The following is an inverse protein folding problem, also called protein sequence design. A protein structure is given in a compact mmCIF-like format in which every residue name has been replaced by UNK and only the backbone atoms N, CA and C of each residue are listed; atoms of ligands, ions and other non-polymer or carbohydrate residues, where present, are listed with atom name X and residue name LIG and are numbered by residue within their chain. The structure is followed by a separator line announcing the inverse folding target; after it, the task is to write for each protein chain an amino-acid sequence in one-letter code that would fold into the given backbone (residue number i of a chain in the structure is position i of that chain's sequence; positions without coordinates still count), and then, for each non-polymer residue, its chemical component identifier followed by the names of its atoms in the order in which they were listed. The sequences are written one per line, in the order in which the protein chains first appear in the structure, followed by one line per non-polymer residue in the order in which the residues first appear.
data_IF_872537552131
#
_entry.id   IF_872537552131
#
_cell.length_a   1.000
_cell.length_b   1.000
_cell.length_c   1.000
_cell.angle_alpha   90.00
_cell.angle_beta   90.00
_cell.angle_gamma   90.00
#
_symmetry.space_group_name_H-M   'P 1'
#
loop_
_entity.id
_entity.type
_entity.pdbx_description
1 polymer ?
#
# COMPACT_ATOMS: atom_id res chain seq x y z
N UNK A 1 -57.63 11.82 -7.48
CA UNK A 1 -56.97 13.12 -8.40
C UNK A 1 -55.26 12.46 -8.66
N UNK A 2 -54.94 12.60 -9.61
CA UNK A 2 -53.36 12.35 -10.17
C UNK A 2 -52.40 13.08 -9.25
N UNK A 3 -51.50 12.24 -8.45
CA UNK A 3 -51.29 12.93 -6.95
C UNK A 3 -50.04 13.87 -8.46
N UNK A 4 -49.20 13.90 -9.52
CA UNK A 4 -48.68 14.81 -9.96
C UNK A 4 -49.01 16.47 -10.11
N UNK A 5 -50.26 16.56 -9.45
CA UNK A 5 -50.78 17.73 -9.83
C UNK A 5 -51.95 18.34 -8.84
N UNK A 6 -51.78 19.79 -8.51
CA UNK A 6 -52.58 20.23 -7.11
C UNK A 6 -54.09 20.78 -7.60
N UNK A 7 -54.94 20.69 -6.38
CA UNK A 7 -56.01 21.07 -7.38
C UNK A 7 -56.46 22.79 -8.35
N UNK A 8 -55.23 23.21 -8.18
CA UNK A 8 -55.59 23.97 -9.60
C UNK A 8 -54.92 23.78 -10.56
N UNK A 9 -54.27 22.61 -10.95
CA UNK A 9 -53.66 22.39 -12.18
C UNK A 9 -52.09 22.25 -12.29
N UNK A 10 -51.57 22.43 -10.94
CA UNK A 10 -50.00 22.86 -10.95
C UNK A 10 -49.17 21.53 -10.80
N UNK A 11 -48.12 21.20 -11.27
CA UNK A 11 -47.06 20.19 -10.74
C UNK A 11 -46.98 20.21 -9.24
N UNK A 12 -47.04 18.77 -8.96
CA UNK A 12 -47.00 18.49 -7.40
C UNK A 12 -45.70 18.50 -6.99
N UNK A 13 -44.95 19.02 -6.04
CA UNK A 13 -43.53 19.03 -5.74
C UNK A 13 -43.12 17.66 -4.93
N UNK A 14 -42.14 17.35 -5.25
CA UNK A 14 -42.08 15.86 -5.07
C UNK A 14 -41.25 16.56 -3.70
N UNK A 15 -41.06 15.87 -2.63
CA UNK A 15 -39.90 15.53 -1.09
C UNK A 15 -38.98 14.52 -0.94
N UNK A 16 -38.31 14.34 -0.34
CA UNK A 16 -37.90 13.08 0.35
C UNK A 16 -37.33 13.01 1.16
N UNK A 17 -37.65 12.29 2.64
CA UNK A 17 -36.93 11.79 3.39
C UNK A 17 -36.11 10.77 4.14
N UNK A 18 -34.93 11.21 3.99
CA UNK A 18 -33.95 9.93 4.04
C UNK A 18 -33.74 9.24 5.54
N UNK A 19 -34.23 8.10 6.04
CA UNK A 19 -33.86 8.15 7.45
C UNK A 19 -32.89 7.04 7.71
N UNK A 20 -31.83 6.56 8.58
CA UNK A 20 -30.98 5.49 8.24
C UNK A 20 -30.76 5.32 9.55
N UNK A 21 -31.58 3.59 9.66
CA UNK A 21 -31.31 3.06 11.00
C UNK A 21 -30.06 2.56 11.73
N UNK A 22 -29.67 2.31 13.13
CA UNK A 22 -28.51 1.55 13.90
C UNK A 22 -27.44 0.81 13.14
N UNK A 23 -28.80 0.16 12.25
CA UNK A 23 -28.19 -1.18 11.55
C UNK A 23 -27.61 -1.03 9.96
N UNK A 24 -28.03 0.43 9.85
CA UNK A 24 -27.10 1.17 8.29
C UNK A 24 -28.80 0.67 7.25
N UNK A 25 -29.55 0.46 7.49
CA UNK A 25 -30.33 0.25 6.33
C UNK A 25 -31.24 1.89 6.09
N UNK A 26 -31.05 2.26 4.94
CA UNK A 26 -31.63 3.42 4.65
C UNK A 26 -33.10 3.69 3.94
N UNK A 27 -34.13 4.39 4.39
CA UNK A 27 -35.23 4.11 4.10
C UNK A 27 -35.34 5.63 3.37
N UNK A 28 -35.44 6.07 1.98
CA UNK A 28 -36.63 6.88 1.95
C UNK A 28 -38.07 6.81 1.84
N UNK A 29 -38.43 8.17 2.49
CA UNK A 29 -39.89 8.17 2.77
C UNK A 29 -39.79 8.87 1.71
N UNK A 30 -40.99 8.87 0.88
CA UNK A 30 -41.59 9.90 -0.17
C UNK A 30 -42.99 10.77 0.51
N UNK A 31 -42.80 12.02 0.69
CA UNK A 31 -43.70 12.85 0.80
C UNK A 31 -44.48 13.93 -0.16
N UNK A 32 -45.50 14.36 -0.52
CA UNK A 32 -46.02 15.12 -1.46
C UNK A 32 -46.12 16.84 -0.65
N UNK A 33 -45.32 17.80 -1.33
CA UNK A 33 -45.58 19.14 -0.61
C UNK A 33 -46.27 19.54 -1.20
N UNK A 34 -47.87 19.65 -0.15
CA UNK A 34 -48.96 20.88 -1.19
C UNK A 34 -48.39 21.99 -1.23
N UNK A 35 -48.47 22.64 -2.56
CA UNK A 35 -47.88 24.02 -3.12
C UNK A 35 -48.63 25.10 -2.19
N UNK A 36 -47.54 25.82 -1.82
CA UNK A 36 -47.87 27.00 -0.89
C UNK A 36 -47.94 28.08 -1.60
N UNK A 37 -48.72 28.98 -2.15
CA UNK A 37 -49.86 29.81 -2.46
C UNK A 37 -48.92 31.12 -2.67
N UNK A 38 -48.21 31.88 -3.37
CA UNK A 38 -47.38 32.80 -3.25
C UNK A 38 -48.11 34.37 -2.62
N UNK A 39 -47.57 34.54 -1.65
CA UNK A 39 -47.91 35.33 -0.46
C UNK A 39 -48.57 34.95 0.87
N UNK A 40 -48.31 33.89 0.87
CA UNK A 40 -47.84 33.38 2.95
C UNK A 40 -47.16 33.06 2.87
N UNK A 41 -46.89 33.61 4.51
CA UNK A 41 -45.65 33.37 5.61
C UNK A 41 -45.00 31.49 5.34
N UNK A 42 -43.88 31.76 5.48
CA UNK A 42 -43.45 30.22 5.60
C UNK A 42 -43.58 29.17 6.58
N UNK A 43 -44.23 29.78 7.65
CA UNK A 43 -44.63 29.42 8.61
C UNK A 43 -45.78 28.12 8.24
N UNK A 44 -46.33 28.28 7.43
CA UNK A 44 -47.59 27.24 7.44
C UNK A 44 -46.99 26.11 7.08
N UNK A 45 -45.91 25.84 6.45
CA UNK A 45 -45.64 24.36 5.52
C UNK A 45 -44.82 23.92 7.04
N UNK A 46 -44.12 24.59 7.33
CA UNK A 46 -43.02 24.31 8.67
C UNK A 46 -44.37 23.53 9.53
N UNK A 47 -45.24 24.34 10.15
CA UNK A 47 -46.21 23.73 11.18
C UNK A 47 -46.85 22.53 10.55
N UNK A 48 -47.33 22.07 9.40
CA UNK A 48 -47.56 21.24 8.50
C UNK A 48 -46.90 19.80 8.89
N UNK A 49 -45.53 20.32 8.42
CA UNK A 49 -44.61 19.17 8.80
C UNK A 49 -43.93 18.27 9.87
N UNK A 50 -44.26 19.72 11.14
CA UNK A 50 -44.10 19.36 12.39
C UNK A 50 -45.52 19.04 13.02
N UNK A 51 -46.70 19.33 12.30
CA UNK A 51 -47.62 18.48 12.68
C UNK A 51 -48.26 17.38 12.29
N UNK A 52 -47.40 16.69 10.97
CA UNK A 52 -47.50 15.95 10.67
C UNK A 52 -46.47 15.04 11.48
N UNK A 53 -44.90 15.38 11.37
CA UNK A 53 -44.08 14.50 12.64
C UNK A 53 -44.72 14.71 14.13
N UNK A 54 -45.97 15.56 14.38
CA UNK A 54 -46.65 14.93 15.94
C UNK A 54 -47.32 14.16 15.39
N UNK A 55 -48.47 14.03 13.94
CA UNK A 55 -49.47 13.45 13.69
C UNK A 55 -49.00 11.98 13.44
N UNK A 56 -48.09 11.43 12.56
CA UNK A 56 -47.67 10.29 12.34
C UNK A 56 -46.31 10.19 13.54
N UNK A 57 -46.66 8.96 14.66
CA UNK A 57 -45.84 8.83 15.28
C UNK A 57 -44.59 8.85 14.75
N UNK A 58 -43.53 9.40 15.03
CA UNK A 58 -41.90 9.04 15.04
C UNK A 58 -42.08 7.40 16.08
N UNK A 59 -43.18 6.96 16.57
CA UNK A 59 -42.83 5.40 17.09
C UNK A 59 -42.34 4.47 16.44
N UNK A 60 -42.45 4.70 15.33
CA UNK A 60 -41.88 3.61 14.02
C UNK A 60 -40.24 3.50 14.09
N UNK A 61 -39.83 4.66 14.34
CA UNK A 61 -38.47 5.06 14.40
C UNK A 61 -37.68 4.18 15.31
N UNK A 62 -36.48 2.72 15.38
CA UNK A 62 -35.76 2.00 16.32
C UNK A 62 -35.16 3.36 16.82
N UNK A 63 -35.59 3.25 18.31
CA UNK A 63 -34.29 3.48 19.25
C UNK A 63 -33.38 3.77 18.94
N UNK A 64 -32.26 4.88 18.60
CA UNK A 64 -31.18 5.06 18.18
C UNK A 64 -30.51 4.92 16.91
N UNK A 65 -31.86 5.84 16.16
CA UNK A 65 -31.49 6.20 14.65
C UNK A 65 -30.63 7.71 14.66
N UNK A 66 -29.28 7.58 14.06
CA UNK A 66 -28.38 8.26 13.78
C UNK A 66 -28.54 9.10 12.81
N UNK A 67 -29.37 9.27 11.71
CA UNK A 67 -30.07 11.27 11.26
C UNK A 67 -31.19 11.07 10.82
N UNK A 68 -31.53 12.37 10.17
CA UNK A 68 -32.64 13.02 9.54
C UNK A 68 -32.04 14.09 8.51
N UNK A 69 -32.54 14.07 7.23
CA UNK A 69 -32.07 14.89 6.18
C UNK A 69 -33.29 15.37 5.41
N UNK A 70 -33.55 16.59 5.68
CA UNK A 70 -34.55 17.25 5.34
C UNK A 70 -34.14 18.17 3.84
N UNK A 71 -35.02 18.21 2.60
CA UNK A 71 -34.39 19.24 1.51
C UNK A 71 -35.98 20.06 1.23
N UNK A 72 -35.30 21.54 1.09
CA UNK A 72 -36.04 22.80 0.50
C UNK A 72 -35.39 23.47 -0.48
N UNK A 73 -36.05 23.69 -1.54
CA UNK A 73 -35.25 25.03 -2.85
C UNK A 73 -35.76 26.10 -2.60
N UNK A 74 -36.18 26.60 -1.85
CA UNK A 74 -36.77 28.06 -1.54
C UNK A 74 -36.65 28.90 -0.32
N UNK A 75 -35.81 28.16 1.02
CA UNK A 75 -35.52 28.86 2.44
C UNK A 75 -34.04 29.91 2.00
N UNK A 76 -34.86 30.74 1.75
CA UNK A 76 -34.24 32.11 2.27
C UNK A 76 -33.60 32.64 3.64
N UNK A 77 -32.73 33.66 3.85
CA UNK A 77 -31.72 33.94 4.37
C UNK A 77 -32.52 34.34 5.90
N UNK A 78 -34.13 33.85 5.85
CA UNK A 78 -34.94 34.31 7.11
C UNK A 78 -35.15 33.00 8.22
N UNK A 79 -34.46 31.89 7.34
CA UNK A 79 -34.63 30.06 8.07
C UNK A 79 -33.58 29.87 9.30
N UNK A 80 -32.74 31.06 9.25
CA UNK A 80 -31.94 30.39 10.48
C UNK A 80 -32.36 30.08 11.95
N UNK A 81 -33.07 30.85 12.28
CA UNK A 81 -33.89 30.73 13.80
C UNK A 81 -34.31 29.10 13.85
N UNK A 82 -35.36 28.96 12.48
CA UNK A 82 -36.18 27.58 12.89
C UNK A 82 -35.43 26.30 12.62
N UNK A 83 -34.22 26.26 11.74
CA UNK A 83 -33.15 25.35 11.83
C UNK A 83 -32.79 25.41 12.89
N UNK A 84 -32.14 25.89 13.89
CA UNK A 84 -31.75 25.70 15.08
C UNK A 84 -32.36 25.46 16.62
N UNK A 85 -33.91 25.58 16.38
CA UNK A 85 -34.53 24.98 17.26
C UNK A 85 -34.92 23.72 16.67
N UNK A 86 -34.79 22.90 15.69
CA UNK A 86 -34.65 21.82 15.16
C UNK A 86 -33.67 20.72 15.52
N UNK A 87 -32.35 21.71 15.33
CA UNK A 87 -30.90 21.00 15.79
C UNK A 87 -31.16 20.77 17.21
N UNK A 88 -31.67 21.90 18.25
CA UNK A 88 -32.02 21.84 19.59
C UNK A 88 -32.74 20.60 19.74
N UNK A 89 -33.71 20.03 19.80
CA UNK A 89 -35.13 19.52 19.58
C UNK A 89 -34.34 17.52 19.52
N UNK A 90 -33.53 17.61 18.58
CA UNK A 90 -32.95 16.36 17.90
C UNK A 90 -31.88 16.05 18.60
N UNK A 91 -31.04 17.05 19.16
CA UNK A 91 -29.88 16.66 19.93
C UNK A 91 -30.50 16.28 21.76
N UNK A 92 -31.32 17.02 21.85
CA UNK A 92 -32.24 16.81 23.12
C UNK A 92 -32.37 15.24 23.19
N UNK A 93 -32.96 14.62 21.68
CA UNK A 93 -33.10 13.14 21.96
C UNK A 93 -32.37 12.52 20.96
N UNK A 94 -30.86 12.63 20.81
CA UNK A 94 -29.78 12.05 20.42
C UNK A 94 -29.80 11.81 19.00
N UNK A 95 -30.29 12.38 17.74
CA UNK A 95 -30.18 12.20 16.57
C UNK A 95 -29.38 13.65 16.00
N UNK A 96 -28.67 12.84 14.78
CA UNK A 96 -27.28 13.34 14.62
C UNK A 96 -27.47 14.11 13.03
N UNK A 97 -27.25 15.02 12.46
CA UNK A 97 -27.52 15.83 11.77
C UNK A 97 -26.19 15.56 10.69
N UNK A 98 -26.23 14.84 9.80
CA UNK A 98 -24.95 14.56 8.18
C UNK A 98 -25.02 14.60 7.04
N UNK A 99 -25.71 15.39 7.02
CA UNK A 99 -25.59 16.78 5.87
C UNK A 99 -26.70 17.37 5.10
N UNK A 100 -26.75 18.24 4.10
CA UNK A 100 -28.02 18.75 3.31
C UNK A 100 -26.80 18.79 1.93
N UNK A 101 -27.68 18.49 0.76
CA UNK A 101 -27.30 18.70 -0.87
C UNK A 101 -28.69 18.82 -1.69
N UNK A 102 -28.04 19.86 -3.16
CA UNK A 102 -29.00 20.09 -3.78
C UNK A 102 -28.74 19.49 -4.52
N UNK A 103 -30.31 18.90 -5.41
CA UNK A 103 -30.24 18.60 -7.26
C UNK A 103 -31.09 19.29 -8.12
N UNK A 104 -30.76 19.23 -9.38
CA UNK A 104 -31.23 19.68 -10.17
C UNK A 104 -32.23 18.92 -10.97
N UNK A 105 -33.53 19.30 -11.41
CA UNK A 105 -34.68 19.16 -11.75
C UNK A 105 -34.42 18.60 -12.71
N UNK A 106 -35.57 17.33 -12.71
CA UNK A 106 -35.85 15.95 -14.08
C UNK A 106 -35.24 15.04 -13.84
N UNK A 107 -35.33 13.92 -13.50
CA UNK A 107 -35.14 12.49 -13.89
C UNK A 107 -35.84 11.45 -12.77
N UNK A 108 -36.27 10.56 -13.59
CA UNK A 108 -37.07 9.46 -13.01
C UNK A 108 -36.53 8.75 -11.80
N UNK A 109 -37.56 7.59 -10.85
CA UNK A 109 -37.32 6.85 -10.08
C UNK A 109 -36.43 6.28 -9.76
N UNK A 110 -35.28 6.14 -10.75
CA UNK A 110 -34.10 5.66 -10.97
C UNK A 110 -32.99 6.57 -10.21
N UNK A 111 -33.33 7.63 -10.33
CA UNK A 111 -31.97 8.70 -9.76
C UNK A 111 -32.25 8.74 -8.24
N UNK A 112 -33.38 8.28 -7.65
CA UNK A 112 -33.59 8.32 -6.10
C UNK A 112 -33.15 6.87 -5.66
N UNK A 113 -32.81 6.00 -6.17
CA UNK A 113 -31.80 4.67 -5.83
C UNK A 113 -30.50 4.33 -6.18
N UNK A 114 -30.24 5.22 -7.33
CA UNK A 114 -28.45 5.79 -7.48
C UNK A 114 -28.21 6.67 -6.20
N UNK A 115 -29.06 7.54 -6.17
CA UNK A 115 -28.39 8.63 -5.21
C UNK A 115 -28.26 8.21 -3.60
N UNK A 116 -29.52 7.01 -3.48
CA UNK A 116 -28.76 6.47 -2.19
C UNK A 116 -28.30 5.50 -1.92
N UNK A 117 -27.68 4.77 -3.37
CA UNK A 117 -26.55 4.24 -3.14
C UNK A 117 -25.01 5.01 -2.93
N UNK A 118 -25.29 6.19 -3.96
CA UNK A 118 -24.49 6.92 -4.02
C UNK A 118 -23.84 7.83 -2.55
N UNK A 119 -25.19 8.18 -1.78
CA UNK A 119 -24.92 8.42 0.07
C UNK A 119 -24.93 7.03 0.69
N UNK A 120 -24.90 6.32 0.42
CA UNK A 120 -24.76 5.00 1.36
C UNK A 120 -23.23 4.98 1.53
N UNK A 121 -22.61 5.27 -0.24
CA UNK A 121 -21.22 4.85 -0.31
C UNK A 121 -20.56 6.09 0.41
N UNK A 122 -20.83 7.00 0.59
CA UNK A 122 -20.54 8.30 1.30
C UNK A 122 -20.90 8.72 2.36
N UNK A 123 -21.74 7.67 3.25
CA UNK A 123 -21.97 7.81 4.58
C UNK A 123 -20.89 6.44 4.95
N UNK A 124 -20.64 5.16 3.98
CA UNK A 124 -19.66 4.61 4.47
C UNK A 124 -18.19 4.97 4.26
N UNK A 125 -18.33 5.82 3.30
CA UNK A 125 -16.60 6.67 3.28
C UNK A 125 -16.34 7.80 4.25
N UNK A 126 -17.21 8.45 5.38
CA UNK A 126 -17.08 9.14 6.03
C UNK A 126 -17.19 8.05 7.39
N UNK A 127 -17.46 7.07 7.27
CA UNK A 127 -17.41 6.08 8.54
C UNK A 127 -15.59 4.93 8.11
N UNK A 128 -15.13 5.72 6.87
CA UNK A 128 -13.53 5.61 6.91
C UNK A 128 -12.81 6.66 8.08
N UNK A 129 -13.52 7.76 8.32
CA UNK A 129 -13.01 9.11 9.05
C UNK A 129 -13.34 8.33 10.44
N UNK A 130 -14.79 7.84 10.65
CA UNK A 130 -15.43 7.37 12.37
C UNK A 130 -14.69 6.18 12.59
N UNK A 131 -13.93 5.37 12.12
CA UNK A 131 -13.34 3.74 12.63
C UNK A 131 -11.51 3.91 12.81
N UNK A 132 -10.95 4.90 12.44
CA UNK A 132 -9.81 5.27 12.85
C UNK A 132 -9.92 4.85 14.30
N UNK A 133 -9.64 3.52 14.67
CA UNK A 133 -9.27 3.25 15.88
C UNK A 133 -7.89 3.74 16.63
N UNK A 134 -7.24 5.05 16.09
CA UNK A 134 -6.18 5.93 16.79
C UNK A 134 -4.80 5.17 15.69
N UNK A 135 -5.06 4.00 14.98
CA UNK A 135 -4.25 3.37 14.73
C UNK A 135 -3.48 3.22 13.01
N UNK A 136 -2.46 3.76 12.39
CA UNK A 136 -2.42 4.05 10.78
C UNK A 136 -2.26 2.79 10.44
N UNK A 137 -2.56 2.85 8.80
CA UNK A 137 -2.89 1.60 8.25
C UNK A 137 -1.59 1.80 6.92
N UNK A 138 -1.44 0.43 7.09
CA UNK A 138 -0.29 0.34 5.63
C UNK A 138 -0.81 -0.58 4.77
N UNK A 139 -0.51 -0.56 3.85
CA UNK A 139 -0.53 -1.54 2.29
C UNK A 139 0.66 -2.05 1.72
N UNK A 140 1.33 -3.07 2.13
CA UNK A 140 2.42 -3.84 1.28
C UNK A 140 1.98 -4.52 0.23
N UNK A 141 2.57 -4.78 -1.27
CA UNK A 141 2.97 -5.05 -1.84
C UNK A 141 3.69 -5.83 -1.82
N UNK A 142 3.89 -7.37 -2.65
CA UNK A 142 4.83 -8.16 -1.85
C UNK A 142 5.45 -8.95 -0.63
N UNK A 143 4.59 -8.80 0.06
CA UNK A 143 4.12 -9.28 1.12
C UNK A 143 4.78 -10.61 1.30
N UNK A 144 4.76 -11.74 0.43
CA UNK A 144 4.95 -12.55 0.47
C UNK A 144 6.88 -12.81 0.46
N UNK A 145 7.20 -11.88 0.38
CA UNK A 145 9.16 -11.38 0.14
C UNK A 145 9.90 -11.32 1.39
N UNK A 146 11.01 -11.42 1.04
CA UNK A 146 11.58 -11.30 2.16
C UNK A 146 11.55 -9.91 2.90
N UNK A 147 11.63 -8.97 2.62
CA UNK A 147 11.62 -7.44 2.90
C UNK A 147 9.90 -7.15 3.37
N UNK A 148 8.81 -7.71 2.53
CA UNK A 148 7.71 -7.59 3.41
C UNK A 148 7.29 -8.38 4.34
N UNK A 149 8.09 -9.48 4.50
CA UNK A 149 7.95 -10.33 6.26
C UNK A 149 8.58 -9.37 7.25
N UNK A 150 9.89 -8.88 7.02
CA UNK A 150 10.25 -7.53 8.02
C UNK A 150 9.69 -6.90 8.06
N UNK A 151 9.34 -6.01 6.91
CA UNK A 151 8.39 -4.64 7.21
C UNK A 151 7.39 -4.95 7.72
N UNK A 152 6.24 -5.85 7.95
CA UNK A 152 5.83 -6.09 8.76
C UNK A 152 5.59 -6.59 9.93
N UNK A 153 6.50 -6.90 10.36
CA UNK A 153 7.04 -6.64 12.22
C UNK A 153 7.45 -5.61 12.42
N UNK A 154 8.34 -4.45 11.38
CA UNK A 154 8.33 -3.13 11.87
C UNK A 154 6.97 -2.58 11.87
N UNK A 155 5.83 -2.33 11.12
CA UNK A 155 4.97 -2.00 11.29
C UNK A 155 3.94 -2.45 12.04
N UNK A 156 3.95 -3.74 12.36
CA UNK A 156 3.36 -3.93 13.52
C UNK A 156 3.82 -3.48 15.11
N UNK A 157 5.09 -3.73 14.99
CA UNK A 157 6.01 -3.08 16.27
C UNK A 157 5.12 -1.47 16.61
N UNK A 158 5.35 -0.74 15.35
CA UNK A 158 4.96 0.50 15.32
C UNK A 158 3.69 0.94 15.42
N UNK A 159 2.55 0.01 15.40
CA UNK A 159 1.63 -0.05 16.06
C UNK A 159 0.36 0.02 14.83
N UNK A 160 1.13 -0.02 13.53
CA UNK A 160 -0.18 -0.15 12.38
C UNK A 160 -1.09 -1.47 11.93
N UNK A 161 -2.05 -1.37 11.52
CA UNK A 161 -2.91 -2.07 10.75
C UNK A 161 -2.50 -2.40 9.50
N UNK A 162 -1.96 -3.52 9.38
CA UNK A 162 -0.78 -4.04 8.08
C UNK A 162 -1.82 -5.14 7.07
N UNK A 163 -2.22 -4.18 5.42
CA UNK A 163 -2.85 -5.02 4.65
C UNK A 163 -1.64 -5.62 3.86
N UNK A 164 -1.60 -6.53 3.18
CA UNK A 164 -0.71 -8.05 2.08
C UNK A 164 -1.30 -7.33 0.90
N UNK A 165 -0.51 -7.65 0.16
CA UNK A 165 -1.07 -7.80 -1.57
C UNK A 165 -0.48 -8.90 -1.76
N UNK A 166 -1.47 -10.10 -2.06
CA UNK A 166 -1.19 -11.40 -1.69
C UNK A 166 -2.18 -11.76 -3.81
N UNK A 167 -0.51 -12.51 -4.47
CA UNK A 167 -1.64 -13.00 -5.86
C UNK A 167 -1.86 -14.59 -5.85
N UNK A 168 -3.23 -14.33 -5.94
CA UNK A 168 -3.63 -15.67 -6.01
C UNK A 168 -4.52 -16.01 -4.63
N UNK A 169 -5.55 -16.94 -5.06
CA UNK A 169 -6.38 -17.24 -3.85
C UNK A 169 -5.67 -18.69 -3.00
N UNK A 170 -5.26 -19.77 -4.09
CA UNK A 170 -4.10 -20.51 -3.55
C UNK A 170 -2.93 -20.14 -3.56
N UNK A 171 -2.51 -18.93 -2.76
CA UNK A 171 -0.85 -18.91 -3.03
C UNK A 171 -0.40 -19.66 -1.61
N UNK A 172 0.19 -20.62 -1.37
CA UNK A 172 1.24 -20.93 -1.04
C UNK A 172 2.01 -20.99 0.31
N UNK A 173 2.11 -19.36 0.43
CA UNK A 173 2.82 -18.42 1.31
C UNK A 173 1.77 -18.01 2.44
N UNK A 174 -0.06 -18.08 1.86
CA UNK A 174 -0.81 -17.61 3.05
C UNK A 174 -0.99 -17.86 4.36
N UNK A 175 -1.12 -19.15 4.48
CA UNK A 175 -1.39 -19.88 5.70
C UNK A 175 0.35 -19.82 6.78
N UNK A 176 1.57 -19.57 6.34
CA UNK A 176 2.52 -19.52 6.65
C UNK A 176 2.67 -17.89 7.31
N UNK A 177 2.11 -17.05 6.35
CA UNK A 177 2.19 -15.19 6.83
C UNK A 177 0.97 -15.49 7.94
N UNK A 178 0.02 -15.87 7.70
CA UNK A 178 -1.10 -16.17 8.45
C UNK A 178 -1.14 -16.47 10.40
N UNK A 179 0.05 -17.46 10.07
CA UNK A 179 0.53 -18.31 11.34
C UNK A 179 1.09 -17.21 11.91
N UNK A 180 2.56 -16.77 11.35
CA UNK A 180 3.32 -15.98 11.37
C UNK A 180 3.06 -14.46 11.92
N UNK A 181 2.24 -13.65 11.33
CA UNK A 181 1.39 -12.38 11.79
C UNK A 181 -0.38 -12.72 11.62
N UNK A 182 -0.90 -13.09 12.35
CA UNK A 182 -2.31 -13.58 12.94
C UNK A 182 -2.95 -12.01 12.11
N UNK A 183 -3.01 -10.98 12.76
CA UNK A 183 -3.74 -9.51 12.75
C UNK A 183 -3.30 -9.26 11.32
N UNK A 184 -2.20 -9.74 10.31
CA UNK A 184 -2.49 -9.28 9.00
C UNK A 184 -3.59 -9.75 8.13
N UNK A 185 -4.35 -8.49 7.36
CA UNK A 185 -4.84 -8.62 6.71
C UNK A 185 -5.21 -8.89 5.11
N UNK A 186 -5.09 -10.03 4.22
CA UNK A 186 -4.38 -10.33 3.32
C UNK A 186 -5.67 -10.25 1.87
N UNK A 187 -5.24 -9.32 1.35
CA UNK A 187 -6.07 -9.12 0.16
C UNK A 187 -5.53 -9.61 -1.19
N UNK A 188 -6.18 -10.15 -2.08
CA UNK A 188 -5.93 -10.68 -2.82
C UNK A 188 -6.22 -9.54 -4.53
N UNK A 189 -5.31 -9.82 -4.92
CA UNK A 189 -4.48 -8.68 -6.02
C UNK A 189 -3.10 -8.68 -7.04
N UNK A 190 -3.24 -8.08 -8.22
CA UNK A 190 -1.80 -8.48 -8.70
C UNK A 190 -1.30 -7.02 -9.54
N UNK A 191 0.13 -6.77 -9.38
CA UNK A 191 0.18 -5.13 -10.01
C UNK A 191 -0.16 -5.13 -11.69
N UNK A 192 -0.48 -5.96 -12.27
CA UNK A 192 -0.98 -6.54 -13.41
C UNK A 192 -2.37 -6.30 -13.53
N UNK A 193 -2.95 -5.95 -12.63
CA UNK A 193 -4.59 -5.91 -12.38
C UNK A 193 -4.72 -4.84 -12.17
N UNK A 194 -5.27 -3.37 -12.79
CA UNK A 194 -5.04 -2.31 -12.03
C UNK A 194 -6.91 -2.04 -11.22
N UNK A 195 -7.86 -2.89 -11.80
CA UNK A 195 -9.27 -3.33 -10.91
C UNK A 195 -8.52 -3.33 -9.29
N UNK A 196 -8.27 -4.42 -9.40
CA UNK A 196 -7.01 -5.22 -7.93
C UNK A 196 -7.01 -4.36 -7.42
N UNK A 197 -5.89 -3.45 -7.91
CA UNK A 197 -5.26 -2.83 -6.82
C UNK A 197 -5.92 -1.61 -6.80
N UNK A 198 -6.84 -1.39 -7.49
CA UNK A 198 -8.11 0.18 -6.88
C UNK A 198 -9.17 -0.38 -5.72
N UNK A 199 -9.12 -2.07 -5.81
CA UNK A 199 -10.05 -2.72 -4.80
C UNK A 199 -8.83 -2.66 -3.20
N UNK A 200 -7.92 -2.85 -3.55
CA UNK A 200 -6.91 -3.25 -2.83
C UNK A 200 -6.87 -1.73 -1.76
N UNK A 201 -6.50 -1.01 -2.43
CA UNK A 201 -6.41 0.61 -1.94
C UNK A 201 -7.56 1.26 -1.25
N UNK A 202 -8.43 1.05 -1.49
CA UNK A 202 -10.02 1.31 -1.07
C UNK A 202 -10.09 0.45 0.08
N UNK A 203 -10.58 -0.83 -0.25
CA UNK A 203 -10.27 -1.43 1.16
C UNK A 203 -9.36 -1.25 2.38
N UNK A 204 -7.93 -1.36 2.05
CA UNK A 204 -7.27 -0.92 3.32
C UNK A 204 -7.11 0.68 3.48
N UNK A 205 -7.82 1.76 2.90
CA UNK A 205 -7.69 3.22 3.14
C UNK A 205 -6.32 3.39 4.19
N UNK A 206 -5.31 2.97 3.27
CA UNK A 206 -3.73 2.71 3.80
C UNK A 206 -3.34 4.30 4.08
N UNK A 207 -2.85 4.59 4.95
CA UNK A 207 -2.15 6.18 5.31
C UNK A 207 -0.89 6.06 4.40
N UNK A 208 -0.28 4.76 4.68
CA UNK A 208 1.17 4.13 4.18
C UNK A 208 0.75 3.14 2.95
N UNK A 209 1.81 2.95 2.02
CA UNK A 209 1.57 2.17 0.48
C UNK A 209 3.55 1.97 0.68
N UNK A 210 3.52 0.17 0.74
CA UNK A 210 5.03 0.32 0.46
C UNK A 210 5.09 -0.86 -0.93
N UNK A 211 5.69 -0.30 -1.85
CA UNK A 211 5.22 -1.16 -3.18
C UNK A 211 6.42 -2.20 -3.18
N UNK A 212 7.04 -3.28 -3.12
CA UNK A 212 7.63 -4.10 -3.13
C UNK A 212 8.03 -5.30 -3.99
N UNK A 213 6.30 -5.42 -4.38
CA UNK A 213 5.96 -6.33 -5.49
C UNK A 213 6.99 -6.16 -6.82
N UNK A 214 8.01 -7.28 -7.14
CA UNK A 214 8.22 -7.17 -8.13
C UNK A 214 8.61 -8.74 -8.89
N UNK A 215 9.01 -8.75 -9.97
CA UNK A 215 9.70 -10.16 -10.60
C UNK A 215 11.23 -9.32 -10.38
N UNK A 216 11.46 -9.89 -9.36
CA UNK A 216 13.35 -9.49 -9.01
C UNK A 216 14.46 -10.11 -8.97
N UNK A 217 13.91 -11.67 -9.43
CA UNK A 217 15.31 -12.39 -9.85
C UNK A 217 15.91 -11.80 -11.08
N UNK A 218 17.28 -11.02 -11.40
CA UNK A 218 17.78 -10.60 -12.68
C UNK A 218 17.80 -11.73 -13.44
N UNK A 219 18.47 -12.86 -13.21
CA UNK A 219 18.82 -13.72 -14.41
C UNK A 219 17.49 -14.24 -15.05
N UNK A 220 16.55 -14.34 -14.23
CA UNK A 220 14.73 -14.31 -14.73
C UNK A 220 14.67 -13.09 -15.46
N UNK A 221 14.48 -12.25 -15.52
CA UNK A 221 14.42 -10.90 -16.62
C UNK A 221 14.83 -11.09 -17.77
N UNK A 222 15.76 -11.69 -17.92
CA UNK A 222 16.22 -12.06 -19.40
C UNK A 222 15.53 -12.97 -19.87
N UNK A 223 15.32 -14.44 -19.47
CA UNK A 223 14.52 -15.16 -19.82
C UNK A 223 12.71 -14.39 -20.16
N UNK A 224 12.35 -13.47 -19.48
CA UNK A 224 11.10 -13.05 -19.28
C UNK A 224 11.21 -11.66 -18.95
N UNK A 225 11.88 -10.87 -20.28
CA UNK A 225 11.71 -9.44 -19.92
C UNK A 225 10.80 -8.86 -20.14
N UNK A 226 9.41 -9.13 -21.18
CA UNK A 226 7.95 -8.60 -21.05
C UNK A 226 7.26 -8.30 -19.56
N UNK A 227 7.04 -9.83 -19.25
CA UNK A 227 6.89 -9.77 -18.01
C UNK A 227 7.46 -8.98 -16.88
N UNK A 228 8.55 -9.27 -16.78
CA UNK A 228 9.45 -8.02 -16.20
C UNK A 228 9.22 -6.93 -16.13
N UNK A 229 8.54 -6.11 -17.34
CA UNK A 229 8.12 -4.61 -17.59
C UNK A 229 6.47 -4.18 -16.82
N UNK A 230 6.33 -5.39 -17.63
CA UNK A 230 4.87 -5.62 -16.85
C UNK A 230 4.39 -4.94 -15.37
N UNK A 231 5.10 -5.86 -14.49
CA UNK A 231 5.40 -6.43 -13.69
C UNK A 231 5.98 -5.39 -12.60
N UNK A 232 7.26 -5.40 -13.10
CA UNK A 232 8.03 -4.53 -11.98
C UNK A 232 8.30 -2.99 -12.68
N UNK A 233 8.12 -2.57 -13.80
CA UNK A 233 8.05 -1.29 -14.23
C UNK A 233 6.75 -0.65 -13.83
N UNK A 234 5.81 -1.01 -15.47
CA UNK A 234 4.47 -0.41 -15.25
C UNK A 234 3.65 -0.80 -14.00
N UNK A 235 3.25 -2.00 -13.46
CA UNK A 235 3.23 -2.33 -11.99
C UNK A 235 3.14 -0.76 -11.38
N UNK A 236 3.99 -0.61 -11.21
CA UNK A 236 4.08 0.74 -10.37
C UNK A 236 3.16 1.90 -10.76
N UNK A 237 2.86 1.97 -11.66
CA UNK A 237 2.30 3.25 -12.43
C UNK A 237 0.77 2.90 -12.30
N UNK A 238 0.84 1.78 -12.26
CA UNK A 238 -0.70 1.20 -11.82
C UNK A 238 -0.99 0.89 -10.34
N UNK A 239 -0.53 0.97 -9.58
CA UNK A 239 -0.68 1.11 -7.84
C UNK A 239 -0.57 2.79 -7.72
N UNK A 240 0.09 3.69 -8.33
CA UNK A 240 0.40 5.35 -8.03
C UNK A 240 -0.97 5.78 -8.83
N UNK A 241 -2.09 5.23 -9.83
CA UNK A 241 -2.68 5.52 -10.77
C UNK A 241 -3.94 5.20 -9.52
N UNK A 242 -3.99 3.90 -8.91
CA UNK A 242 -4.84 3.55 -8.30
C UNK A 242 -5.30 4.35 -6.87
N UNK A 243 -4.19 5.11 -6.61
CA UNK A 243 -4.09 5.80 -5.19
C UNK A 243 -4.75 7.05 -5.40
N UNK A 244 -4.76 7.72 -7.28
CA UNK A 244 -5.08 9.08 -7.45
C UNK A 244 -6.57 8.95 -7.77
N UNK A 245 -6.89 7.53 -7.97
CA UNK A 245 -8.68 7.43 -8.79
C UNK A 245 -9.19 6.84 -7.46
N UNK A 246 -8.54 6.53 -6.44
CA UNK A 246 -9.59 6.33 -5.25
C UNK A 246 -9.54 7.91 -4.21
N UNK A 247 -8.67 8.67 -4.78
CA UNK A 247 -8.93 9.98 -4.13
C UNK A 247 -7.56 10.28 -2.93
N UNK A 248 -7.00 9.26 -2.76
CA UNK A 248 -6.29 9.57 -1.60
C UNK A 248 -4.49 10.06 -1.86
N UNK A 249 -3.98 10.66 -2.98
CA UNK A 249 -3.12 11.14 -3.31
C UNK A 249 -2.32 12.46 -2.59
N UNK A 250 -3.34 13.04 -1.79
CA UNK A 250 -2.99 14.01 -1.20
C UNK A 250 -2.92 13.61 0.81
N UNK A 251 -2.75 12.34 0.71
CA UNK A 251 -2.68 11.72 2.39
C UNK A 251 -1.78 10.38 2.14
N UNK A 252 -1.80 9.48 1.17
CA UNK A 252 -1.30 8.45 1.41
C UNK A 252 0.23 9.05 1.06
N UNK A 253 0.96 8.53 1.64
CA UNK A 253 2.60 8.19 1.60
C UNK A 253 2.99 6.74 1.11
N UNK A 254 3.30 6.89 -0.27
CA UNK A 254 3.85 6.40 -0.97
C UNK A 254 5.49 5.95 -0.91
N UNK A 255 5.88 4.47 -0.66
CA UNK A 255 7.57 3.90 -0.74
C UNK A 255 7.49 3.08 -1.82
N UNK A 256 8.43 3.43 -2.92
CA UNK A 256 8.94 2.70 -4.09
C UNK A 256 10.35 1.91 -3.82
N UNK A 257 10.07 0.58 -3.73
CA UNK A 257 11.44 -0.22 -3.82
C UNK A 257 12.17 0.36 -4.88
N UNK A 258 12.64 1.02 -5.35
CA UNK A 258 14.23 1.18 -6.14
C UNK A 258 15.56 -0.05 -5.84
N UNK A 259 15.94 0.55 -6.69
CA UNK A 259 17.42 -0.48 -6.46
C UNK A 259 19.00 -0.01 -7.09
N UNK A 260 20.13 -0.30 -6.27
CA UNK A 260 21.02 -0.44 -6.89
C UNK A 260 21.33 -1.00 -8.44
N UNK A 261 20.64 -2.17 -8.68
CA UNK A 261 20.96 -2.34 -10.38
C UNK A 261 20.83 -1.80 -11.13
N UNK A 262 19.89 -0.19 -10.89
CA UNK A 262 19.74 1.15 -12.00
C UNK A 262 20.64 1.06 -12.26
N UNK A 263 21.81 1.05 -11.62
CA UNK A 263 23.36 2.09 -11.56
C UNK A 263 24.33 1.14 -12.69
N UNK A 264 24.09 -0.31 -12.59
CA UNK A 264 24.70 -1.04 -13.17
C UNK A 264 26.34 -1.75 -13.35
N UNK A 265 26.63 -0.62 -12.46
CA UNK A 265 28.24 -0.80 -12.07
C UNK A 265 29.39 -0.63 -12.85
N UNK A 266 29.30 0.04 -13.80
CA UNK A 266 30.11 0.62 -15.18
C UNK A 266 31.30 1.41 -14.49
N UNK A 267 32.42 0.80 -15.15
CA UNK A 267 33.66 2.25 -14.80
C UNK A 267 33.86 3.80 -15.15
N UNK A 268 32.71 3.70 -15.55
CA UNK A 268 32.95 5.51 -16.02
C UNK A 268 31.99 5.95 -15.29
N UNK A 269 30.50 5.05 -14.51
CA UNK A 269 29.71 5.55 -14.05
C UNK A 269 30.10 5.18 -12.63
N UNK A 270 30.79 4.74 -11.92
CA UNK A 270 31.11 3.94 -10.81
C UNK A 270 32.21 5.21 -9.83
N UNK A 271 31.41 6.14 -8.80
CA UNK A 271 32.20 7.07 -7.96
C UNK A 271 33.27 6.04 -7.32
N UNK A 272 34.35 7.27 -7.28
CA UNK A 272 34.84 6.64 -6.04
C UNK A 272 34.69 6.54 -4.36
N UNK A 273 33.96 7.25 -4.35
CA UNK A 273 33.11 7.30 -2.82
C UNK A 273 32.04 5.73 -2.83
N UNK A 274 31.64 5.75 -3.62
CA UNK A 274 30.21 4.84 -3.67
C UNK A 274 29.23 5.85 -4.21
N UNK A 275 28.03 4.85 -4.97
CA UNK A 275 27.19 5.22 -5.54
C UNK A 275 25.62 5.96 -4.49
N UNK A 276 25.93 7.40 -4.87
CA UNK A 276 24.82 8.30 -4.27
C UNK A 276 23.41 8.51 -4.86
N UNK A 277 22.52 9.26 -4.59
CA UNK A 277 21.55 9.81 -5.19
C UNK A 277 21.30 10.15 -6.72
N UNK A 278 22.76 11.03 -6.55
CA UNK A 278 23.09 11.90 -7.45
C UNK A 278 23.68 11.16 -9.01
N UNK A 279 23.89 9.82 -8.72
CA UNK A 279 24.88 9.35 -9.53
C UNK A 279 24.21 8.65 -10.70
N UNK A 280 24.77 8.44 -11.82
CA UNK A 280 24.17 8.03 -13.19
C UNK A 280 23.81 6.70 -13.36
N UNK A 281 22.50 6.77 -13.55
CA UNK A 281 22.42 5.30 -13.64
C UNK A 281 22.60 4.39 -15.38
N UNK A 282 23.14 3.85 -15.38
CA UNK A 282 23.03 2.94 -16.69
C UNK A 282 22.94 0.94 -16.20
N UNK A 283 21.33 0.76 -16.15
CA UNK A 283 20.85 -0.66 -16.12
C UNK A 283 21.64 -1.74 -16.95
N UNK A 284 21.84 -2.67 -16.69
CA UNK A 284 22.47 -3.95 -17.19
C UNK A 284 21.42 -4.85 -17.69
N UNK A 285 20.35 -4.65 -17.50
CA UNK A 285 19.36 -5.90 -17.37
C UNK A 285 17.99 -5.53 -18.05
N UNK A 286 16.97 -6.24 -18.41
CA UNK A 286 15.78 -5.82 -18.09
C UNK A 286 15.11 -5.54 -17.02
N UNK A 287 15.48 -6.53 -15.68
CA UNK A 287 15.21 -5.78 -14.06
C UNK A 287 15.75 -4.23 -14.56
N UNK A 288 16.90 -4.04 -14.53
CA UNK A 288 17.30 -2.66 -13.85
C UNK A 288 16.98 -1.90 -14.66
N UNK A 289 16.33 -2.28 -16.37
CA UNK A 289 15.37 -1.19 -17.20
C UNK A 289 14.15 -0.75 -16.47
N UNK A 290 13.53 -1.87 -15.82
CA UNK A 290 12.33 -1.79 -15.37
C UNK A 290 12.03 -1.00 -14.09
N UNK A 291 13.01 -1.11 -13.14
CA UNK A 291 13.40 -0.17 -12.07
C UNK A 291 13.38 1.07 -12.10
N UNK A 292 14.34 1.15 -13.30
CA UNK A 292 14.36 2.68 -13.49
C UNK A 292 13.04 3.50 -14.39
N UNK A 293 12.24 2.51 -14.78
CA UNK A 293 11.00 3.07 -14.73
C UNK A 293 10.22 3.40 -13.75
N UNK A 294 9.99 2.75 -13.08
CA UNK A 294 9.17 2.44 -11.54
C UNK A 294 9.92 3.97 -10.70
N UNK A 295 11.83 3.79 -10.74
CA UNK A 295 11.97 5.22 -10.37
C UNK A 295 11.53 6.06 -10.55
N UNK A 296 11.32 6.28 -11.78
CA UNK A 296 11.23 7.81 -12.71
C UNK A 296 10.01 8.17 -12.35
N UNK A 297 8.55 6.67 -12.99
CA UNK A 297 7.40 7.51 -12.85
C UNK A 297 7.22 7.75 -11.11
N UNK A 298 7.49 7.33 -10.36
CA UNK A 298 7.30 7.36 -8.81
C UNK A 298 7.52 8.93 -8.71
N UNK A 299 8.94 9.30 -8.84
CA UNK A 299 9.56 10.93 -8.81
C UNK A 299 8.63 11.60 -9.56
N UNK A 300 8.04 11.21 -10.83
CA UNK A 300 6.92 12.13 -11.13
C UNK A 300 5.74 12.62 -11.11
N UNK A 301 5.26 11.14 -10.17
CA UNK A 301 4.17 11.74 -9.62
C UNK A 301 4.36 12.30 -8.44
N UNK A 302 5.19 12.38 -7.24
CA UNK A 302 6.06 13.52 -6.79
C UNK A 302 5.98 14.63 -7.14
N UNK A 303 6.66 14.95 -8.34
CA UNK A 303 6.61 16.54 -8.59
C UNK A 303 5.63 17.24 -9.48
N UNK A 304 4.70 15.95 -10.19
CA UNK A 304 3.38 16.61 -10.50
C UNK A 304 2.14 16.67 -10.44
N UNK A 305 1.91 15.90 -8.94
CA UNK A 305 0.86 15.96 -8.43
C UNK A 305 1.13 16.56 -7.12
N UNK A 306 1.85 16.48 -6.13
CA UNK A 306 2.28 16.75 -4.58
C UNK A 306 2.58 15.68 -3.97
N UNK A 307 2.33 14.00 -4.68
CA UNK A 307 1.92 13.06 -3.50
C UNK A 307 3.46 12.97 -3.05
N UNK A 308 2.94 12.63 -1.72
CA UNK A 308 4.32 11.75 -0.85
C UNK A 308 4.91 11.17 -1.31
N UNK A 309 6.16 10.53 -2.01
CA UNK A 309 6.54 9.42 -2.82
C UNK A 309 8.52 9.40 -2.64
N UNK A 310 8.43 8.64 -1.58
CA UNK A 310 10.04 8.03 -1.44
C UNK A 310 10.36 7.08 -2.14
N UNK A 311 11.39 7.24 -3.13
CA UNK A 311 12.41 6.16 -3.62
C UNK A 311 13.47 5.47 -2.85
N UNK A 312 13.26 4.24 -2.07
CA UNK A 312 14.66 3.66 -1.94
C UNK A 312 15.31 2.75 -2.57
N UNK A 313 16.46 3.85 -2.74
CA UNK A 313 17.84 3.11 -3.67
C UNK A 313 18.69 2.34 -2.99
N UNK A 314 17.97 1.01 -3.07
CA UNK A 314 18.45 -0.20 -1.83
C UNK A 314 19.67 -1.44 -2.68
N UNK A 315 20.67 -0.81 -1.87
CA UNK A 315 21.60 -2.03 -2.17
C UNK A 315 21.37 -3.53 -1.48
N UNK A 316 22.17 -4.55 -2.33
CA UNK A 316 21.56 -5.64 -2.11
C UNK A 316 21.71 -6.02 -0.47
N UNK A 317 20.30 -6.18 -0.06
CA UNK A 317 20.08 -7.17 1.36
C UNK A 317 19.49 -8.23 1.53
N UNK A 318 20.34 -8.97 2.31
CA UNK A 318 19.95 -10.28 2.70
C UNK A 318 19.69 -10.80 3.81
N UNK A 319 18.87 -11.98 4.11
CA UNK A 319 18.63 -12.86 5.58
C UNK A 319 17.85 -13.94 5.11
N UNK A 320 17.48 -14.48 6.04
CA UNK A 320 16.86 -15.77 6.53
C UNK A 320 15.87 -15.91 5.55
N UNK A 321 15.25 -14.70 5.19
CA UNK A 321 13.91 -14.64 4.69
C UNK A 321 14.59 -14.68 3.18
N UNK A 322 15.60 -14.82 1.94
CA UNK A 322 16.12 -14.39 1.13
C UNK A 322 15.34 -15.61 0.24
N UNK A 323 15.27 -15.52 -0.89
CA UNK A 323 14.74 -16.93 -2.24
C UNK A 323 15.61 -16.89 -2.33
N UNK A 324 15.88 -18.87 -2.27
CA UNK A 324 17.03 -19.75 -3.22
C UNK A 324 17.70 -19.31 -4.29
N UNK A 325 16.77 -18.22 -5.46
CA UNK A 325 17.14 -18.34 -6.46
C UNK A 325 18.65 -17.09 -6.56
N UNK A 326 18.97 -16.56 -5.27
CA UNK A 326 19.71 -15.49 -4.93
C UNK A 326 20.89 -16.08 -4.68
N UNK A 327 21.97 -15.63 -4.74
CA UNK A 327 23.47 -16.19 -4.66
C UNK A 327 23.91 -16.37 -3.24
N UNK A 328 23.12 -15.63 -2.11
CA UNK A 328 23.85 -15.63 -0.95
C UNK A 328 22.94 -17.10 -0.27
N UNK A 329 21.94 -16.71 -0.71
CA UNK A 329 20.98 -17.99 0.24
C UNK A 329 21.36 -19.13 -0.52
N UNK A 330 21.87 -19.41 -1.74
CA UNK A 330 22.13 -20.18 -2.44
C UNK A 330 23.42 -20.80 -1.60
N UNK A 331 24.54 -20.01 -1.76
CA UNK A 331 25.57 -20.44 -1.08
C UNK A 331 25.01 -20.72 0.17
N UNK A 332 24.20 -20.21 1.23
CA UNK A 332 24.21 -20.56 2.69
C UNK A 332 23.13 -22.20 2.84
N UNK A 333 22.53 -22.40 2.02
CA UNK A 333 21.65 -23.48 1.79
C UNK A 333 22.31 -24.64 1.32
N UNK A 334 23.27 -24.49 0.67
CA UNK A 334 24.36 -25.58 -0.25
C UNK A 334 25.48 -25.76 1.15
N UNK A 335 26.07 -24.65 1.69
CA UNK A 335 27.19 -24.77 2.60
C UNK A 335 26.05 -25.71 3.35
N UNK A 336 25.52 -25.43 4.28
CA UNK A 336 24.90 -26.29 5.35
C UNK A 336 23.88 -27.67 4.58
N UNK A 337 23.40 -27.81 3.60
CA UNK A 337 23.63 -29.04 3.08
C UNK A 337 24.81 -30.29 2.87
N UNK A 338 25.70 -29.31 2.61
CA UNK A 338 27.52 -29.87 2.26
C UNK A 338 27.64 -30.39 3.79
N UNK A 339 27.56 -30.08 4.68
CA UNK A 339 27.66 -30.07 6.27
C UNK A 339 27.08 -30.90 6.71
N UNK A 340 26.12 -31.44 6.24
CA UNK A 340 24.53 -32.56 6.40
C UNK A 340 24.94 -33.73 5.40
N UNK A 341 26.01 -33.65 4.91
CA UNK A 341 26.45 -34.77 3.69
C UNK A 341 25.46 -34.92 2.90
N UNK A 342 24.32 -34.09 2.36
CA UNK A 342 23.41 -34.26 1.72
C UNK A 342 23.48 -34.05 -0.16
N UNK A 343 24.36 -32.79 0.15
CA UNK A 343 25.24 -32.73 -1.58
C UNK A 343 26.42 -32.87 -1.57
N UNK A 344 27.24 -32.63 -2.54
CA UNK A 344 28.66 -33.10 -2.62
C UNK A 344 29.61 -31.33 -3.11
N UNK A 345 28.40 -30.44 -3.71
CA UNK A 345 28.65 -29.41 -3.81
C UNK A 345 27.94 -28.60 -4.21
N UNK A 346 27.94 -27.19 -4.86
CA UNK A 346 27.22 -25.84 -5.19
C UNK A 346 27.65 -25.62 -7.06
N UNK A 347 26.76 -25.42 -7.60
CA UNK A 347 26.87 -24.44 -8.83
C UNK A 347 26.96 -23.18 -8.82
N UNK A 348 27.92 -22.10 -9.13
CA UNK A 348 27.89 -20.68 -9.08
C UNK A 348 28.05 -20.42 -10.95
N UNK A 349 27.57 -19.08 -10.84
CA UNK A 349 28.44 -18.33 -11.98
C UNK A 349 29.80 -17.87 -11.71
N UNK A 350 29.62 -16.55 -12.58
CA UNK A 350 30.71 -15.85 -11.84
C UNK A 350 31.41 -15.53 -10.29
N UNK A 351 32.53 -15.90 -9.50
CA UNK A 351 32.87 -15.24 -8.72
C UNK A 351 33.37 -14.18 -8.10
N UNK A 352 34.06 -13.19 -9.23
CA UNK A 352 34.27 -12.51 -8.98
C UNK A 352 33.39 -10.80 -8.65
N UNK A 353 32.41 -10.62 -9.03
CA UNK A 353 31.35 -9.81 -9.33
C UNK A 353 30.94 -9.31 -7.46
N UNK A 354 31.29 -7.73 -7.09
CA UNK A 354 31.62 -7.19 -6.09
C UNK A 354 29.79 -6.90 -5.52
N UNK A 355 29.37 -7.05 -4.47
CA UNK A 355 28.50 -6.36 -4.08
C UNK A 355 28.59 -5.89 -2.73
N UNK A 356 27.64 -4.70 -2.78
CA UNK A 356 27.63 -4.37 -1.32
C UNK A 356 26.10 -4.81 -0.75
N UNK A 357 26.46 -5.81 0.68
CA UNK A 357 25.52 -6.94 1.07
C UNK A 357 25.11 -6.50 2.56
N UNK A 358 23.72 -5.74 2.99
CA UNK A 358 23.57 -5.29 4.58
C UNK A 358 22.39 -6.12 4.43
N UNK A 359 22.01 -6.06 5.83
CA UNK A 359 20.69 -7.30 6.68
C UNK A 359 19.46 -6.46 5.94
N UNK A 360 18.16 -7.31 5.76
CA UNK A 360 16.84 -6.88 4.71
C UNK A 360 15.99 -6.51 5.99
N UNK A 361 16.30 -6.82 7.34
CA UNK A 361 15.70 -6.19 8.84
C UNK A 361 16.25 -4.79 8.91
N UNK A 362 17.41 -4.39 8.91
CA UNK A 362 17.91 -3.11 8.70
C UNK A 362 17.07 -2.31 7.99
N UNK A 363 17.39 -2.62 6.53
CA UNK A 363 16.94 -1.78 5.65
C UNK A 363 15.03 -1.46 5.07
N UNK A 364 14.79 -2.34 5.83
CA UNK A 364 13.21 -2.27 6.01
C UNK A 364 12.71 -0.76 7.10
N UNK A 365 13.51 -1.13 8.24
CA UNK A 365 13.91 0.10 9.10
C UNK A 365 14.04 1.86 8.22
N UNK A 366 14.76 1.72 7.02
CA UNK A 366 15.02 2.67 6.37
C UNK A 366 13.75 3.03 5.61
N UNK A 367 13.14 1.88 4.95
CA UNK A 367 12.04 2.04 4.19
C UNK A 367 10.61 2.73 5.26
N UNK A 368 10.71 2.54 6.33
CA UNK A 368 9.76 2.76 6.89
C UNK A 368 9.87 4.50 7.59
N UNK A 369 11.28 4.74 8.20
CA UNK A 369 11.59 5.95 8.00
C UNK A 369 11.30 6.78 7.05
N UNK A 370 11.71 7.00 6.04
CA UNK A 370 11.91 7.41 4.77
C UNK A 370 10.44 8.29 4.68
N UNK A 371 9.37 7.34 4.88
CA UNK A 371 7.69 7.95 4.98
C UNK A 371 7.40 8.70 6.34
N UNK A 372 8.20 8.47 7.39
CA UNK A 372 8.16 9.38 8.69
C UNK A 372 8.54 11.08 8.27
N UNK A 373 9.21 11.35 7.27
CA UNK A 373 9.95 12.54 7.34
C UNK A 373 8.54 13.65 6.57
N UNK A 374 8.99 14.66 6.86
CA UNK A 374 8.12 15.83 6.47
C UNK A 374 7.84 15.97 4.87
N UNK A 375 8.98 15.91 4.68
CA UNK A 375 8.79 15.82 2.55
C UNK A 375 9.49 14.57 1.69
N UNK A 376 8.87 14.31 1.21
CA UNK A 376 9.13 12.72 0.42
C UNK A 376 10.74 13.28 -0.82
N UNK A 377 11.30 12.32 -0.73
CA UNK A 377 12.44 12.50 -1.20
C UNK A 377 13.31 10.72 -1.66
N UNK A 378 14.10 10.66 -1.83
CA UNK A 378 15.22 9.57 -2.62
C UNK A 378 16.64 9.27 -1.60
N UNK A 379 16.76 8.04 -1.27
CA UNK A 379 17.36 7.74 -0.15
C UNK A 379 18.40 6.53 -0.78
N UNK A 380 19.66 6.43 -1.12
CA UNK A 380 20.42 5.46 -0.91
C UNK A 380 20.77 4.86 0.43
N UNK A 381 20.15 3.14 0.57
CA UNK A 381 20.39 2.78 1.62
C UNK A 381 21.62 1.58 1.51
N UNK A 382 22.52 1.58 2.19
CA UNK A 382 24.18 0.83 1.91
C UNK A 382 24.79 0.91 2.68
N UNK A 383 25.73 -0.22 2.95
CA UNK A 383 26.90 -0.70 4.01
C UNK A 383 27.68 0.12 4.17
N UNK A 384 28.13 0.28 2.72
CA UNK A 384 29.34 1.45 2.60
C UNK A 384 30.47 0.55 2.07
N UNK A 385 30.49 -1.08 2.18
CA UNK A 385 31.25 -2.11 2.01
C UNK A 385 30.79 -2.90 1.06
N UNK A 386 31.74 -3.62 0.37
CA UNK A 386 32.04 -4.16 -0.69
C UNK A 386 32.33 -5.38 -0.49
N UNK A 387 31.99 -6.80 -0.96
CA UNK A 387 32.08 -8.00 -0.94
C UNK A 387 32.29 -8.88 -1.87
N UNK A 388 33.47 -9.78 -2.45
CA UNK A 388 33.26 -11.02 -3.41
C UNK A 388 32.33 -11.96 -3.21
N UNK A 389 31.69 -12.59 -4.28
CA UNK A 389 30.72 -14.06 -3.85
C UNK A 389 31.94 -14.67 -3.75
N UNK A 390 33.43 -14.99 -3.55
CA UNK A 390 34.20 -15.26 -2.85
C UNK A 390 34.89 -15.28 -1.91
N UNK A 391 35.27 -13.38 -1.38
CA UNK A 391 34.54 -13.40 0.22
C UNK A 391 33.38 -14.16 0.71
N UNK A 392 32.24 -14.01 0.20
CA UNK A 392 31.05 -14.89 1.02
C UNK A 392 30.99 -16.12 0.86
N UNK A 393 31.71 -16.76 0.12
CA UNK A 393 32.40 -18.44 0.12
C UNK A 393 32.87 -18.39 0.93
N UNK A 394 34.24 -17.86 1.57
CA UNK A 394 35.18 -17.88 2.37
C UNK A 394 34.86 -18.16 3.82
N UNK A 395 33.47 -16.34 4.01
CA UNK A 395 32.93 -16.75 5.37
C UNK A 395 32.18 -18.04 5.95
N UNK A 396 31.25 -17.94 5.00
CA UNK A 396 29.91 -19.27 4.99
C UNK A 396 30.84 -20.53 5.06
N UNK A 397 31.45 -20.74 4.71
CA UNK A 397 32.11 -22.14 4.93
C UNK A 397 33.03 -22.33 6.40
N UNK A 398 33.86 -20.77 6.56
CA UNK A 398 34.30 -20.87 7.88
C UNK A 398 33.23 -21.50 8.66
N UNK A 399 31.99 -20.89 9.06
CA UNK A 399 31.08 -21.91 9.81
C UNK A 399 30.93 -22.65 10.18
N UNK A 400 30.99 -23.94 9.37
CA UNK A 400 31.48 -25.16 9.30
C UNK A 400 32.52 -25.49 9.45
N UNK A 401 33.78 -25.09 9.74
CA UNK A 401 35.34 -25.28 9.83
C UNK A 401 35.56 -25.80 8.89
N UNK A 402 34.97 -25.18 7.42
CA UNK A 402 35.86 -25.12 6.28
C UNK A 402 37.10 -24.29 5.57
N UNK A 403 38.13 -24.40 5.78
CA UNK A 403 39.03 -23.35 5.07
C UNK A 403 38.96 -23.34 3.45
N UNK A 404 39.31 -24.63 2.59
CA UNK A 404 39.17 -24.65 1.57
C UNK A 404 37.63 -25.00 0.82
N UNK A 405 37.13 -23.78 0.39
CA UNK A 405 35.97 -24.16 -0.19
C UNK A 405 35.92 -24.54 -1.56
N UNK A 406 37.29 -24.32 -2.34
CA UNK A 406 37.53 -24.73 -3.85
C UNK A 406 36.55 -25.97 -4.47
N UNK A 407 36.63 -27.23 -3.69
CA UNK A 407 36.49 -28.31 -3.50
C UNK A 407 34.91 -28.69 -3.58
N UNK A 408 34.41 -27.63 -3.12
CA UNK A 408 32.79 -27.77 -3.42
C UNK A 408 32.50 -26.73 -3.93
N UNK A 409 32.71 -26.34 -4.67
CA UNK A 409 32.14 -24.98 -6.11
C UNK A 409 32.30 -25.36 -7.29
N UNK A 410 31.34 -25.39 -7.90
CA UNK A 410 31.36 -26.10 -9.63
C UNK A 410 31.17 -24.53 -10.46
N UNK A 411 31.82 -24.70 -11.26
CA UNK A 411 31.53 -23.04 -11.70
C UNK A 411 30.51 -23.69 -13.69
N UNK A 412 29.44 -23.26 -13.22
CA UNK A 412 28.36 -23.32 -14.41
C UNK A 412 28.00 -22.26 -15.05
N UNK A 413 28.40 -22.34 -16.70
CA UNK A 413 28.27 -21.38 -18.00
C UNK A 413 26.99 -20.97 -18.30
N UNK A 414 25.54 -22.07 -17.24
CA UNK A 414 24.33 -21.32 -17.81
C UNK A 414 23.61 -20.46 -16.28
N UNK A 415 24.94 -20.56 -15.15
CA UNK A 415 24.39 -18.99 -14.58
C UNK A 415 25.02 -17.93 -14.73
N UNK A 416 25.97 -17.86 -15.88
CA UNK A 416 26.07 -16.38 -16.36
C UNK A 416 24.98 -15.56 -16.81
N UNK A 417 25.25 -14.44 -16.73
CA UNK A 417 24.57 -13.40 -17.09
C UNK A 417 24.75 -12.83 -18.38
N UNK A 418 23.86 -12.78 -19.53
CA UNK A 418 24.54 -11.65 -20.59
C UNK A 418 25.19 -10.29 -20.56
N UNK A 419 24.89 -9.58 -19.31
CA UNK A 419 25.65 -8.74 -19.20
C UNK A 419 25.80 -8.53 -17.46
N UNK A 420 26.68 -8.87 -17.26
CA UNK A 420 26.96 -8.65 -15.58
C UNK A 420 27.21 -7.02 -15.43
N UNK A 421 27.28 -7.27 -13.71
CA UNK A 421 27.59 -5.77 -13.17
C UNK A 421 28.77 -5.84 -12.67
N UNK A 422 29.30 -5.13 -12.37
CA UNK A 422 31.22 -5.82 -11.70
C UNK A 422 30.91 -5.44 -10.42
N UNK A 423 30.91 -4.12 -10.00
CA UNK A 423 30.89 -3.63 -8.57
C UNK A 423 29.37 -2.81 -8.14
N UNK A 424 28.83 -3.10 -7.16
CA UNK A 424 27.77 -2.37 -6.19
C UNK A 424 28.53 -1.76 -5.06
N UNK A 425 28.49 -0.42 -5.03
CA UNK A 425 29.24 0.34 -3.63
C UNK A 425 28.61 1.35 -3.15
N UNK A 426 27.23 1.59 -2.33
CA UNK A 426 26.86 2.54 -2.13
C UNK A 426 27.29 3.35 -1.22
N UNK A 427 26.89 4.52 -1.30
CA UNK A 427 27.10 5.85 -0.41
C UNK A 427 25.92 6.36 0.43
N UNK A 428 25.77 5.57 1.85
CA UNK A 428 24.31 5.93 2.42
C UNK A 428 24.09 7.36 3.17
N UNK A 429 25.27 8.27 3.28
CA UNK A 429 25.69 9.48 4.02
C UNK A 429 24.17 10.25 4.09
N UNK A 430 23.32 10.66 2.73
CA UNK A 430 22.27 10.66 3.32
C UNK A 430 21.25 10.66 4.04
N UNK A 431 21.48 9.22 3.03
CA UNK A 431 19.74 7.99 4.78
C UNK A 431 20.26 8.07 6.37
N UNK A 432 22.12 8.46 6.07
CA UNK A 432 23.13 8.76 7.60
C UNK A 432 22.17 9.65 8.19
N UNK A 433 22.58 10.60 7.61
CA UNK A 433 22.42 12.35 8.12
C UNK A 433 21.19 12.72 8.23
N UNK A 434 20.39 12.46 7.41
CA UNK A 434 18.57 13.25 7.11
C UNK A 434 18.27 11.94 7.99
N UNK A 435 17.91 10.69 8.11
CA UNK A 435 16.79 9.61 8.47
C UNK A 435 17.80 9.46 9.85
N UNK A 436 19.19 9.59 10.38
CA UNK A 436 19.34 8.79 11.52
C UNK A 436 19.59 7.55 11.47
N UNK A 437 19.15 6.59 9.93
CA UNK A 437 19.26 5.56 9.80
C UNK A 437 20.82 5.10 9.69
N UNK A 438 21.06 4.04 10.95
CA UNK A 438 22.25 3.24 10.40
C UNK A 438 22.25 1.34 10.42
N UNK A 439 22.89 1.06 9.85
CA UNK A 439 22.75 -0.61 9.76
C UNK A 439 23.50 -1.16 11.11
N UNK A 440 23.16 -2.23 11.65
CA UNK A 440 23.20 -2.92 12.90
C UNK A 440 23.68 -4.17 12.50
N UNK A 441 23.85 -4.92 11.23
CA UNK A 441 23.95 -6.01 11.17
C UNK A 441 25.59 -5.65 10.07
N UNK A 442 26.91 -6.46 10.34
CA UNK A 442 27.88 -6.62 9.14
C UNK A 442 27.83 -7.19 8.67
N UNK A 443 28.69 -7.81 7.76
CA UNK A 443 28.96 -8.95 6.93
C UNK A 443 29.02 -10.09 7.77
N UNK A 444 30.21 -10.23 8.59
CA UNK A 444 30.04 -11.01 9.37
C UNK A 444 29.15 -11.96 9.49
N UNK A 445 28.45 -10.99 10.42
CA UNK A 445 26.84 -11.27 11.35
C UNK A 445 25.70 -11.52 10.24
N UNK A 446 25.60 -11.16 9.19
CA UNK A 446 24.85 -11.37 8.11
C UNK A 446 25.30 -12.63 7.83
N UNK A 447 26.74 -13.20 7.43
CA UNK A 447 26.59 -14.50 7.09
C UNK A 447 26.44 -15.98 7.78
N UNK A 448 27.00 -15.27 9.22
CA UNK A 448 26.52 -16.50 10.41
C UNK A 448 25.48 -16.71 10.27
N UNK A 449 24.19 -15.35 10.43
CA UNK A 449 23.05 -15.49 10.56
C UNK A 449 22.15 -16.72 9.21
N UNK A 450 22.56 -16.37 8.38
CA UNK A 450 21.95 -16.82 7.37
C UNK A 450 22.09 -18.18 7.43
N UNK A 451 23.96 -19.23 7.34
CA UNK A 451 24.43 -19.85 7.93
C UNK A 451 23.66 -20.98 9.12
N UNK A 452 23.71 -20.22 10.12
CA UNK A 452 22.80 -21.00 10.90
C UNK A 452 21.07 -20.86 10.94
N UNK A 453 20.77 -20.17 10.35
CA UNK A 453 19.01 -20.15 9.82
C UNK A 453 19.17 -22.03 8.87
N UNK A 454 20.26 -21.67 7.88
CA UNK A 454 19.86 -22.77 7.16
C UNK A 454 20.27 -23.93 7.71
N UNK A 455 21.32 -23.99 8.48
CA UNK A 455 21.25 -25.20 8.85
C UNK A 455 20.09 -25.83 10.07
N UNK A 456 19.83 -25.47 10.76
CA UNK A 456 18.43 -25.37 11.36
C UNK A 456 17.56 -25.94 10.54
N UNK A 457 17.28 -25.13 9.31
CA UNK A 457 16.05 -25.52 8.32
C UNK A 457 16.51 -27.06 7.97
N UNK A 458 17.59 -27.42 7.79
CA UNK A 458 18.41 -28.52 6.97
C UNK A 458 18.46 -29.98 7.49
N UNK A 459 18.61 -29.30 8.93
CA UNK A 459 18.63 -30.36 9.85
C UNK A 459 17.12 -30.91 10.60
N UNK A 460 15.88 -30.35 10.55
CA UNK A 460 14.92 -30.95 10.58
C UNK A 460 14.64 -29.71 12.31
N UNK A 461 15.30 -28.87 12.60
CA UNK A 461 14.77 -28.26 13.73
C UNK A 461 13.68 -27.13 13.87
N UNK A 462 13.75 -27.13 12.41
CA UNK A 462 13.05 -25.28 11.95
C UNK A 462 11.34 -25.55 11.87
#
# INVERSE_FOLDING_TARGET
MDPSIDERGEPSRLSYLIIVDEHQQARALRFVQRTIPRGRDARTSFDDITNWMRADPLSDLPSGADGVVVHDEDLGFHAVGGLAHALAESVERGVKLVGAAECQHGDDERVGRHQEREYTHRLAASKGDDVRQGKPSALVTGITGQDGGHLTEVLIAEGYRVYGLIRGQHNPKRAELQQEFPELILIDGDLTDPASLVRAVDMADPDEVYNLAAISHVGFSFKNPSLTAEVTGKGVLNLLEAIRLTHRGDRTRFYQASTSEMFGGLDYNRPGSGYSEASLFHPRSPYGVAKLYAHWIAKNYRESYGMFVACGILFNHEGERRGYEFVTRKITDHVARIHLGQVDHVDLGDLWPKRDWGYAGDYVRGMWQMLQHDKPDDFVLATGETHSIEDFLTAAFAEIGVDDWRPYVRQNPDLLRPAEVDILLGDPSKAEDVLGWRREVDFAGLVSRMVANDMRIRSGEA
#
